data_IF_554582574956
#
_entry.id   IF_554582574956
#
_cell.length_a   1.000
_cell.length_b   1.000
_cell.length_c   1.000
_cell.angle_alpha   90.00
_cell.angle_beta   90.00
_cell.angle_gamma   90.00
#
_symmetry.space_group_name_H-M   'P 1'
#
loop_
_entity.id
_entity.type
_entity.pdbx_description
1 polymer ?
#
# COMPACT_ATOMS: atom_id res chain seq x y z
N UNK A 1 4.45 -5.26 -16.32
CA UNK A 1 3.03 -4.31 -16.82
C UNK A 1 3.67 -3.25 -17.95
N UNK A 2 3.56 -2.76 -18.83
CA UNK A 2 3.61 -2.12 -20.12
C UNK A 2 2.92 -0.71 -19.99
N UNK A 3 3.18 0.23 -20.57
CA UNK A 3 2.90 2.25 -20.02
C UNK A 3 1.46 2.09 -20.21
N UNK A 4 1.06 1.06 -21.53
CA UNK A 4 -0.72 1.31 -21.14
C UNK A 4 -1.83 0.70 -19.99
N UNK A 5 -1.14 0.19 -19.46
CA UNK A 5 -1.45 -1.00 -18.14
C UNK A 5 -1.80 -0.48 -17.39
N UNK A 6 -0.24 0.07 -17.03
CA UNK A 6 -0.02 1.39 -16.27
C UNK A 6 -1.18 2.76 -15.98
N UNK A 7 -0.96 3.28 -16.89
CA UNK A 7 -2.63 4.56 -16.94
C UNK A 7 -3.65 3.44 -16.86
N UNK A 8 -4.23 2.73 -17.28
CA UNK A 8 -5.04 1.72 -16.75
C UNK A 8 -5.92 1.59 -15.85
N UNK A 9 -4.51 1.30 -14.83
CA UNK A 9 -4.27 1.03 -13.35
C UNK A 9 -4.87 2.20 -12.81
N UNK A 10 -3.81 2.99 -12.58
CA UNK A 10 -4.48 4.66 -12.83
C UNK A 10 -5.91 5.38 -12.79
N UNK A 11 -6.08 5.22 -14.36
CA UNK A 11 -7.50 5.52 -14.20
C UNK A 11 -8.48 4.98 -13.68
N UNK A 12 -8.30 3.75 -13.76
CA UNK A 12 -9.37 2.86 -12.01
C UNK A 12 -9.16 3.90 -11.00
N UNK A 13 -8.17 3.74 -10.98
CA UNK A 13 -7.75 4.10 -9.30
C UNK A 13 -8.53 5.62 -8.80
N UNK A 14 -7.83 6.32 -9.62
CA UNK A 14 -8.20 8.07 -10.18
C UNK A 14 -9.68 8.46 -9.21
N UNK A 15 -10.80 8.12 -9.52
CA UNK A 15 -12.01 8.18 -9.55
C UNK A 15 -11.88 7.72 -7.59
N UNK A 16 -11.71 6.67 -7.57
CA UNK A 16 -11.22 6.20 -6.05
C UNK A 16 -10.39 7.81 -5.36
N UNK A 17 -9.09 7.68 -5.60
CA UNK A 17 -8.22 8.31 -4.94
C UNK A 17 -8.77 9.88 -5.11
N UNK A 18 -9.48 10.37 -6.24
CA UNK A 18 -10.15 11.54 -6.02
C UNK A 18 -11.43 11.98 -5.34
N UNK A 19 -12.51 10.73 -4.81
CA UNK A 19 -13.24 10.54 -3.97
C UNK A 19 -12.75 10.99 -2.63
N UNK A 20 -11.54 10.39 -2.16
CA UNK A 20 -10.74 9.86 -0.94
C UNK A 20 -9.68 10.65 -0.57
N UNK A 21 -9.54 11.80 -1.33
CA UNK A 21 -8.20 12.62 -1.21
C UNK A 21 -8.72 14.02 -1.05
N UNK A 22 -9.18 14.35 -0.76
CA UNK A 22 -9.14 15.69 -1.06
C UNK A 22 -8.18 16.96 -1.33
N UNK A 23 -6.76 16.36 -1.30
CA UNK A 23 -5.90 16.97 -1.19
C UNK A 23 -4.97 16.29 -2.55
N UNK A 24 -5.43 15.92 -3.61
CA UNK A 24 -4.94 15.16 -4.57
C UNK A 24 -4.79 15.70 -5.71
N UNK A 25 -5.66 16.77 -6.05
CA UNK A 25 -5.00 17.90 -7.36
C UNK A 25 -4.17 18.64 -7.12
N UNK A 26 -3.96 19.12 -5.55
CA UNK A 26 -2.42 19.63 -4.36
C UNK A 26 -1.30 18.20 -5.05
N UNK A 27 -1.54 17.50 -4.69
CA UNK A 27 -0.14 16.25 -4.62
C UNK A 27 0.20 16.05 -5.85
N UNK A 28 -0.97 15.81 -7.13
CA UNK A 28 -0.89 15.24 -8.34
C UNK A 28 0.45 16.73 -9.13
N UNK A 29 0.02 18.15 -8.59
CA UNK A 29 0.15 19.77 -9.15
C UNK A 29 2.08 19.25 -8.64
N UNK A 30 2.30 19.09 -7.24
CA UNK A 30 3.32 18.76 -6.71
C UNK A 30 4.93 18.00 -7.70
N UNK A 31 3.99 16.67 -8.13
CA UNK A 31 4.91 15.86 -8.97
C UNK A 31 5.09 16.30 -10.33
N UNK A 32 4.25 16.24 -10.87
CA UNK A 32 3.84 16.76 -12.35
C UNK A 32 4.23 18.10 -12.98
N UNK A 33 4.25 19.11 -12.08
CA UNK A 33 3.95 21.02 -12.19
C UNK A 33 2.96 20.94 -13.13
N UNK A 34 1.66 20.23 -13.75
CA UNK A 34 0.91 20.56 -14.16
C UNK A 34 0.24 21.83 -14.73
N UNK A 35 1.20 22.81 -15.46
CA UNK A 35 0.55 24.16 -15.53
C UNK A 35 -0.56 24.47 -15.94
N UNK A 36 -1.42 24.15 -16.79
CA UNK A 36 -2.37 24.46 -17.12
C UNK A 36 -3.59 23.61 -17.15
N UNK A 37 -4.11 23.02 -15.64
CA UNK A 37 -5.46 22.68 -15.13
C UNK A 37 -5.58 21.15 -16.48
N UNK A 38 -4.55 20.98 -17.26
CA UNK A 38 -5.03 19.38 -17.97
C UNK A 38 -5.78 18.44 -17.47
N UNK A 39 -6.23 17.48 -18.18
CA UNK A 39 -6.57 16.12 -18.02
C UNK A 39 -5.20 15.68 -17.22
N UNK A 40 -5.15 14.75 -16.28
CA UNK A 40 -3.77 14.32 -15.57
C UNK A 40 -3.57 13.22 -16.43
N UNK A 41 -4.49 12.19 -17.25
CA UNK A 41 -4.02 11.34 -17.44
C UNK A 41 -3.66 11.85 -18.98
N UNK A 42 -3.89 12.47 -19.55
CA UNK A 42 -3.77 13.21 -21.33
C UNK A 42 -2.25 13.84 -20.73
N UNK A 43 -2.04 14.91 -19.72
CA UNK A 43 -1.09 14.98 -19.40
C UNK A 43 0.28 13.81 -18.94
N UNK A 44 -0.10 12.74 -18.56
CA UNK A 44 0.45 11.84 -18.24
C UNK A 44 1.22 11.14 -19.81
N UNK A 45 0.53 11.00 -20.54
CA UNK A 45 0.10 9.98 -21.91
C UNK A 45 1.11 11.11 -22.85
N UNK A 46 1.03 12.35 -22.96
CA UNK A 46 1.87 13.15 -23.34
C UNK A 46 3.69 13.38 -23.56
N UNK A 47 3.36 13.17 -21.88
CA UNK A 47 4.75 13.35 -21.28
C UNK A 47 5.29 12.06 -21.19
N UNK A 48 4.72 10.91 -21.51
CA UNK A 48 4.96 9.30 -21.47
C UNK A 48 7.01 9.01 -21.07
N UNK A 49 7.63 9.45 -22.63
CA UNK A 49 9.18 9.43 -22.44
C UNK A 49 9.75 9.74 -20.92
N UNK A 50 9.17 10.98 -20.68
CA UNK A 50 9.81 11.77 -19.31
C UNK A 50 9.56 10.70 -18.59
N UNK A 51 8.28 10.30 -18.46
CA UNK A 51 7.91 9.24 -17.07
C UNK A 51 8.44 8.06 -17.10
N UNK A 52 8.90 7.45 -18.23
CA UNK A 52 9.18 6.28 -18.24
C UNK A 52 10.99 6.61 -17.60
N UNK A 53 11.78 7.95 -17.98
CA UNK A 53 12.98 8.34 -18.06
C UNK A 53 13.14 8.40 -16.80
N UNK A 54 12.03 8.80 -16.07
CA UNK A 54 12.30 8.96 -14.40
C UNK A 54 12.24 7.68 -13.77
N UNK A 55 11.16 6.67 -14.06
CA UNK A 55 10.94 5.17 -13.88
C UNK A 55 12.48 4.49 -13.87
N UNK A 56 12.91 4.59 -14.75
CA UNK A 56 14.54 3.70 -15.73
C UNK A 56 15.53 4.51 -14.57
N UNK A 57 15.55 5.97 -14.18
CA UNK A 57 16.84 6.55 -13.45
C UNK A 57 17.08 6.25 -12.15
N UNK A 58 15.94 6.19 -11.42
CA UNK A 58 15.85 5.00 -10.18
C UNK A 58 15.31 3.62 -9.59
N UNK A 59 15.41 2.47 -10.83
CA UNK A 59 15.27 1.70 -10.77
C UNK A 59 16.25 0.46 -10.36
N UNK A 60 17.84 0.81 -10.93
CA UNK A 60 18.64 0.21 -10.17
C UNK A 60 19.04 0.61 -8.88
N UNK A 61 19.01 1.92 -8.73
CA UNK A 61 18.92 2.25 -7.36
C UNK A 61 18.33 1.66 -6.12
N UNK A 62 16.59 1.51 -6.49
CA UNK A 62 16.03 0.87 -5.61
C UNK A 62 15.68 -0.59 -5.54
N UNK A 63 16.40 -1.41 -6.25
CA UNK A 63 16.38 -2.58 -6.86
C UNK A 63 17.74 -2.74 -5.88
N UNK A 64 18.60 -2.33 -5.90
CA UNK A 64 19.64 -1.90 -5.62
C UNK A 64 19.81 -2.14 -3.68
N UNK A 65 19.02 -1.51 -3.52
CA UNK A 65 18.66 -1.31 -1.71
C UNK A 65 17.38 -1.87 -1.23
N UNK A 66 16.78 -2.26 -1.94
CA UNK A 66 15.78 -3.67 -2.09
C UNK A 66 16.34 -4.96 -1.33
N UNK A 67 17.53 -5.18 -2.35
CA UNK A 67 17.75 -6.52 -2.03
C UNK A 67 18.74 -6.43 -0.81
N UNK A 68 19.24 -5.60 -0.30
CA UNK A 68 19.65 -5.71 1.41
C UNK A 68 19.52 -5.86 2.27
N UNK A 69 17.84 -5.60 2.68
CA UNK A 69 16.98 -5.64 3.68
C UNK A 69 15.47 -7.19 3.34
N UNK A 70 15.61 -7.63 1.69
CA UNK A 70 14.35 -8.09 1.51
C UNK A 70 14.50 -9.31 2.43
N UNK A 71 15.38 -10.27 2.38
CA UNK A 71 15.11 -11.63 3.36
C UNK A 71 14.49 -11.27 4.63
N UNK A 72 15.63 -10.56 5.41
CA UNK A 72 15.39 -9.86 6.49
C UNK A 72 13.72 -9.44 6.81
N UNK A 73 13.23 -8.83 5.83
CA UNK A 73 12.20 -7.81 5.92
C UNK A 73 11.15 -9.26 6.07
N UNK A 74 10.75 -10.15 4.60
CA UNK A 74 9.84 -11.20 4.67
C UNK A 74 10.09 -12.27 6.29
N UNK A 75 11.19 -12.60 6.71
CA UNK A 75 11.22 -12.97 7.79
C UNK A 75 10.97 -12.52 9.07
N UNK A 76 11.40 -10.98 9.36
CA UNK A 76 10.43 -10.66 10.29
C UNK A 76 9.04 -10.30 10.21
N UNK A 77 8.38 -9.93 9.13
CA UNK A 77 6.85 -10.05 8.54
C UNK A 77 6.49 -11.22 9.19
N UNK A 78 7.15 -12.41 8.83
CA UNK A 78 6.34 -13.86 9.64
C UNK A 78 6.49 -14.07 11.12
N UNK A 79 7.61 -13.73 11.28
CA UNK A 79 7.76 -13.77 13.14
C UNK A 79 7.06 -12.84 13.94
N UNK A 80 7.16 -11.69 13.63
CA UNK A 80 6.28 -10.66 14.01
C UNK A 80 4.23 -11.31 13.98
N UNK A 81 4.27 -11.51 12.73
CA UNK A 81 2.99 -11.70 12.50
C UNK A 81 1.91 -13.70 12.94
N UNK A 82 3.19 -14.08 13.08
CA UNK A 82 3.51 -15.76 13.34
C UNK A 82 2.84 -16.51 12.04
N UNK A 83 2.42 -15.68 10.92
CA UNK A 83 2.28 -16.23 9.50
C UNK A 83 2.67 -16.26 8.49
N UNK A 84 2.92 -17.19 7.84
CA UNK A 84 3.92 -17.73 6.97
C UNK A 84 3.16 -16.74 5.39
N UNK A 85 4.31 -15.86 4.53
CA UNK A 85 3.97 -15.68 3.50
C UNK A 85 3.07 -16.08 2.49
N UNK A 86 1.85 -16.05 1.66
CA UNK A 86 0.95 -16.81 0.57
C UNK A 86 1.39 -17.26 -0.68
N UNK A 87 2.60 -16.33 -1.27
CA UNK A 87 3.56 -16.43 -2.08
C UNK A 87 4.78 -16.86 -2.14
N UNK A 88 5.41 -17.44 -2.93
CA UNK A 88 6.83 -17.88 -2.66
C UNK A 88 7.65 -16.58 -3.63
N UNK A 89 6.62 -16.29 -4.23
CA UNK A 89 7.52 -15.28 -5.14
C UNK A 89 6.43 -13.89 -5.21
N UNK A 90 7.01 -12.29 -4.87
CA UNK A 90 6.16 -10.80 -4.77
C UNK A 90 6.61 -10.20 -5.96
N UNK A 91 6.30 -9.87 -6.73
CA UNK A 91 6.27 -8.86 -8.05
C UNK A 91 6.40 -7.77 -7.39
N UNK A 92 7.34 -7.16 -7.87
CA UNK A 92 7.17 -5.43 -7.83
C UNK A 92 7.46 -4.59 -9.07
N UNK A 93 6.46 -4.23 -9.34
CA UNK A 93 6.31 -3.20 -10.53
C UNK A 93 6.58 -1.98 -10.22
N UNK A 94 7.76 -1.39 -10.64
CA UNK A 94 8.04 0.36 -10.84
C UNK A 94 6.75 0.85 -11.41
N UNK A 95 6.16 1.73 -11.34
CA UNK A 95 5.47 2.47 -11.99
C UNK A 95 5.92 3.79 -12.25
N UNK A 96 5.55 4.17 -13.94
CA UNK A 96 5.79 5.40 -14.61
C UNK A 96 4.46 6.17 -14.31
N UNK A 97 3.58 5.74 -13.99
CA UNK A 97 2.30 6.97 -14.05
C UNK A 97 1.52 6.91 -12.60
N UNK A 98 1.59 6.03 -11.71
CA UNK A 98 1.20 5.80 -9.89
C UNK A 98 2.18 6.44 -9.65
N UNK A 99 1.12 7.76 -8.81
CA UNK A 99 2.50 8.94 -8.22
C UNK A 99 1.89 8.70 -6.96
N UNK A 100 0.92 8.12 -6.09
CA UNK A 100 0.72 8.51 -4.85
C UNK A 100 0.78 6.96 -4.00
N UNK A 101 2.21 7.30 -4.02
CA UNK A 101 3.16 6.20 -3.16
C UNK A 101 3.10 4.57 -4.03
N UNK A 102 1.99 4.03 -3.73
CA UNK A 102 1.65 2.32 -4.41
C UNK A 102 0.56 2.00 -3.84
N UNK A 103 0.26 0.48 -4.32
CA UNK A 103 -0.96 -0.40 -4.61
C UNK A 103 -0.49 -1.88 -4.88
N UNK A 104 -0.92 -2.39 -3.58
CA UNK A 104 -1.26 -3.86 -4.00
C UNK A 104 -2.24 -4.46 -4.80
N UNK A 105 -2.12 -5.13 -5.54
CA UNK A 105 -3.55 -5.95 -6.09
C UNK A 105 -4.38 -6.84 -5.55
N UNK A 106 -5.88 -6.80 -5.19
CA UNK A 106 -6.29 -7.60 -4.74
C UNK A 106 -7.74 -8.21 -6.26
N UNK A 107 -8.32 -9.35 -6.14
CA UNK A 107 -9.15 -9.52 -6.54
C UNK A 107 -10.41 -8.95 -5.90
N UNK A 108 -10.90 -7.65 -6.92
CA UNK A 108 -11.92 -7.41 -5.80
C UNK A 108 -13.40 -8.51 -6.02
N UNK A 109 -13.14 -9.35 -6.67
CA UNK A 109 -14.53 -10.03 -6.39
C UNK A 109 -14.66 -11.58 -5.36
N UNK A 110 -13.49 -11.48 -5.41
CA UNK A 110 -12.86 -12.87 -4.64
C UNK A 110 -11.94 -12.09 -3.14
N UNK A 111 -11.47 -11.31 -3.29
CA UNK A 111 -10.68 -10.91 -1.70
C UNK A 111 -9.27 -11.22 -2.07
N UNK A 112 -9.03 -11.81 -3.29
CA UNK A 112 -8.15 -12.45 -3.48
C UNK A 112 -6.68 -11.71 -3.58
N UNK A 113 -5.68 -11.66 -2.67
CA UNK A 113 -4.56 -10.95 -2.71
C UNK A 113 -3.70 -11.77 -4.03
N UNK A 114 -3.20 -10.36 -4.87
CA UNK A 114 -1.96 -11.35 -5.87
C UNK A 114 -0.52 -11.24 -5.34
N UNK A 115 0.61 -11.64 -6.27
CA UNK A 115 1.56 -11.24 -5.38
C UNK A 115 2.21 -10.50 -6.15
N UNK A 116 1.38 -9.35 -6.78
CA UNK A 116 2.14 -8.08 -7.60
C UNK A 116 1.36 -7.07 -6.88
N UNK A 117 2.89 -6.24 -6.04
CA UNK A 117 2.71 -4.80 -6.06
C UNK A 117 3.00 -3.57 -6.74
N UNK A 118 2.43 -2.61 -6.95
CA UNK A 118 3.59 -1.46 -7.56
C UNK A 118 3.53 -0.39 -6.71
N UNK A 119 4.35 0.16 -7.29
CA UNK A 119 5.04 1.17 -6.59
C UNK A 119 5.51 2.57 -7.50
N UNK A 120 5.78 3.77 -7.19
CA UNK A 120 6.02 4.66 -7.62
C UNK A 120 7.34 5.09 -7.48
N UNK A 121 8.27 4.85 -8.19
CA UNK A 121 9.92 4.97 -8.06
C UNK A 121 10.76 6.07 -7.81
N UNK A 122 10.09 7.50 -7.90
CA UNK A 122 9.95 8.68 -8.41
C UNK A 122 9.51 9.66 -7.40
N UNK A 123 8.80 8.98 -6.24
CA UNK A 123 8.61 10.16 -5.00
C UNK A 123 9.56 11.13 -4.34
N UNK A 124 9.07 11.95 -3.84
CA UNK A 124 10.02 13.24 -3.51
C UNK A 124 9.57 12.78 -1.91
N UNK A 125 8.22 12.57 -1.67
CA UNK A 125 8.49 12.65 0.02
C UNK A 125 7.96 11.50 1.02
N UNK A 126 8.75 10.32 0.30
CA UNK A 126 8.84 8.91 0.74
C UNK A 126 9.17 8.38 0.10
N UNK A 127 10.37 7.19 0.54
CA UNK A 127 11.41 6.39 0.10
C UNK A 127 10.73 4.92 -0.90
N UNK A 128 10.77 4.88 -1.47
CA UNK A 128 9.96 3.83 -2.53
C UNK A 128 10.73 2.80 -1.84
N UNK A 129 11.67 2.25 -0.80
CA UNK A 129 11.84 1.05 -0.41
C UNK A 129 10.62 1.04 0.77
N UNK A 130 10.83 1.86 1.49
CA UNK A 130 9.33 1.93 2.23
C UNK A 130 7.89 1.72 1.65
N UNK A 131 8.08 1.95 0.67
CA UNK A 131 6.92 1.90 0.04
C UNK A 131 6.43 0.27 -0.26
N UNK A 132 7.31 0.03 -0.91
CA UNK A 132 7.57 -1.46 -1.21
C UNK A 132 7.23 -2.19 -0.09
N UNK A 133 7.51 -2.23 1.27
CA UNK A 133 7.28 -2.82 2.18
C UNK A 133 6.25 -2.60 2.97
N UNK A 134 5.55 -1.62 2.81
CA UNK A 134 4.08 -0.97 2.82
C UNK A 134 3.06 -2.03 1.95
N UNK A 135 3.33 -1.83 1.02
CA UNK A 135 2.60 -2.87 0.23
C UNK A 135 2.59 -4.23 0.23
N UNK A 136 3.09 -4.68 0.02
CA UNK A 136 3.48 -5.68 0.67
C UNK A 136 3.05 -6.57 2.14
N UNK A 137 3.38 -5.65 2.78
CA UNK A 137 2.85 -6.21 4.44
C UNK A 137 0.96 -5.51 3.63
N UNK A 138 0.32 -4.98 3.51
CA UNK A 138 -0.73 -4.84 2.98
C UNK A 138 -1.09 -6.38 1.98
N UNK A 139 -0.71 -6.70 1.23
CA UNK A 139 -0.55 -8.23 0.51
C UNK A 139 -0.92 -9.18 1.56
N UNK A 140 0.26 -9.17 2.47
CA UNK A 140 0.32 -10.76 3.49
C UNK A 140 -0.84 -10.07 4.49
N UNK A 141 -1.11 -9.02 4.60
CA UNK A 141 -2.37 -8.96 5.57
C UNK A 141 -3.87 -9.31 5.07
N UNK A 142 -4.00 -9.75 3.75
CA UNK A 142 -4.95 -10.09 2.79
C UNK A 142 -5.28 -11.43 2.76
N UNK A 143 -3.63 -11.94 2.72
CA UNK A 143 -3.08 -12.76 2.39
C UNK A 143 -3.49 -14.01 3.58
N UNK A 144 -3.08 -13.41 4.99
CA UNK A 144 -3.81 -13.95 6.42
C UNK A 144 -5.45 -14.26 6.00
N UNK A 145 -6.18 -13.04 5.97
CA UNK A 145 -7.36 -12.96 5.69
C UNK A 145 -7.91 -14.40 4.85
N UNK A 146 -7.19 -14.25 3.60
CA UNK A 146 -7.85 -15.20 2.86
C UNK A 146 -7.61 -16.62 3.14
N UNK A 147 -6.23 -16.98 4.38
CA UNK A 147 -6.09 -18.32 4.45
C UNK A 147 -6.83 -18.91 5.61
N UNK A 148 -7.21 -18.04 6.56
CA UNK A 148 -7.74 -18.24 8.05
C UNK A 148 -9.18 -18.30 7.84
N UNK A 149 -10.09 -18.18 6.91
CA UNK A 149 -11.32 -18.52 7.20
C UNK A 149 -12.03 -17.74 7.71
N UNK A 150 -11.53 -16.35 7.87
CA UNK A 150 -12.34 -14.84 8.68
C UNK A 150 -13.96 -15.03 7.75
N UNK A 151 -14.75 -14.85 8.61
CA UNK A 151 -15.56 -14.87 7.57
C UNK A 151 -16.18 -13.09 7.65
N UNK A 152 -15.51 -12.26 7.09
CA UNK A 152 -15.90 -10.87 6.79
C UNK A 152 -17.48 -10.55 5.59
N UNK A 153 -18.19 -9.83 6.19
CA UNK A 153 -19.58 -9.95 5.35
C UNK A 153 -19.08 -8.94 4.52
N UNK A 154 -20.22 -8.88 4.00
CA UNK A 154 -20.49 -7.78 2.48
C UNK A 154 -19.95 -6.75 2.68
N UNK A 155 -19.75 -5.78 3.96
CA UNK A 155 -19.11 -4.65 4.15
C UNK A 155 -17.55 -4.53 3.91
N UNK A 156 -17.16 -5.66 4.03
CA UNK A 156 -15.59 -5.65 4.14
C UNK A 156 -14.68 -5.28 3.28
N UNK A 157 -15.88 -5.29 2.06
CA UNK A 157 -15.05 -4.63 0.72
C UNK A 157 -14.74 -3.27 0.93
N UNK A 158 -15.36 -2.57 1.94
CA UNK A 158 -15.70 -0.73 1.51
C UNK A 158 -14.42 -0.54 3.52
N UNK A 159 -14.63 -1.87 3.48
CA UNK A 159 -13.32 -1.18 4.88
C UNK A 159 -11.83 -1.67 4.92
N UNK A 160 -11.77 -2.91 3.94
CA UNK A 160 -10.41 -3.63 3.83
C UNK A 160 -9.25 -2.64 3.73
N UNK A 161 -9.16 -1.32 2.72
CA UNK A 161 -8.11 -0.88 2.81
C UNK A 161 -8.01 -0.14 3.96
N UNK A 162 -9.13 0.79 4.53
CA UNK A 162 -8.80 1.24 5.93
C UNK A 162 -8.27 0.41 7.51
N UNK A 163 -8.73 -1.01 7.02
CA UNK A 163 -8.21 -2.10 8.22
C UNK A 163 -6.70 -2.25 7.48
N UNK A 164 -6.31 -2.98 6.39
CA UNK A 164 -5.07 -2.73 6.38
C UNK A 164 -3.99 -2.10 6.82
N UNK A 165 -4.39 -0.44 6.48
CA UNK A 165 -3.63 0.79 7.12
C UNK A 165 -3.62 0.48 8.46
N UNK A 166 -4.46 0.51 9.09
CA UNK A 166 -4.77 0.75 10.17
C UNK A 166 -3.68 -0.64 10.96
N UNK A 167 -3.74 -1.88 10.47
CA UNK A 167 -3.16 -3.06 11.18
C UNK A 167 -1.98 -2.85 10.63
N UNK A 168 -1.54 -1.72 9.31
CA UNK A 168 -0.26 -1.24 9.57
C UNK A 168 0.73 -0.59 10.58
N UNK A 169 -0.16 0.59 10.68
CA UNK A 169 0.23 1.46 11.88
C UNK A 169 0.59 0.99 13.10
N UNK A 170 0.05 -0.22 13.19
CA UNK A 170 -0.55 -1.08 14.84
C UNK A 170 0.62 -2.36 15.00
N UNK A 171 1.26 -2.73 13.71
CA UNK A 171 2.58 -3.82 13.80
C UNK A 171 3.58 -3.06 13.19
N UNK A 172 3.70 -2.70 12.11
CA UNK A 172 4.81 -2.44 11.25
C UNK A 172 6.23 -1.13 12.31
N UNK A 173 5.61 -0.31 13.10
CA UNK A 173 6.38 0.54 14.38
C UNK A 173 7.54 -1.13 14.97
N UNK A 174 7.23 -2.15 14.57
CA UNK A 174 8.21 -3.41 15.02
C UNK A 174 9.12 -3.98 13.84
N UNK A 175 8.63 -3.47 12.38
CA UNK A 175 9.23 -4.05 11.54
C UNK A 175 10.56 -3.15 11.12
N UNK A 176 11.81 -3.18 11.44
CA UNK A 176 13.08 -2.63 11.21
C UNK A 176 13.67 -1.83 9.84
N UNK A 177 12.61 -1.02 9.26
CA UNK A 177 12.73 0.13 8.59
C UNK A 177 12.38 1.36 8.32
N UNK A 178 13.32 2.05 8.31
CA UNK A 178 13.20 3.68 8.73
C UNK A 178 12.44 4.26 7.62
N UNK A 179 12.20 5.80 7.97
CA UNK A 179 11.83 6.76 6.73
C UNK A 179 9.83 6.58 6.95
N UNK A 180 9.48 5.86 8.06
CA UNK A 180 8.09 5.87 7.88
C UNK A 180 7.23 7.77 8.26
N UNK A 181 6.76 7.89 7.93
CA UNK A 181 6.07 9.42 8.43
C UNK A 181 4.30 8.70 8.77
N UNK A 182 4.32 8.87 10.25
CA UNK A 182 3.29 7.93 11.04
C UNK A 182 2.16 8.03 10.45
N UNK A 183 1.58 9.57 10.10
CA UNK A 183 0.60 10.55 9.88
C UNK A 183 -0.28 10.46 8.38
N UNK A 184 -0.37 9.48 7.87
CA UNK A 184 -1.14 9.20 6.58
C UNK A 184 -2.60 9.82 6.84
N UNK A 185 -3.07 9.02 7.90
CA UNK A 185 -4.71 8.92 8.02
C UNK A 185 -4.66 9.12 9.61
N UNK A 186 -4.94 10.05 10.38
CA UNK A 186 -4.84 10.79 11.67
C UNK A 186 -6.93 10.71 11.85
N UNK A 187 -7.76 10.44 10.95
CA UNK A 187 -9.13 9.99 11.29
C UNK A 187 -8.75 8.43 11.99
N UNK A 188 -8.18 7.64 11.93
CA UNK A 188 -7.83 6.53 12.63
C UNK A 188 -7.09 6.43 13.85
N UNK A 189 -6.39 7.54 14.06
CA UNK A 189 -5.57 7.60 15.57
C UNK A 189 -6.30 6.65 16.75
N UNK A 190 -7.31 7.10 16.94
CA UNK A 190 -7.89 6.43 18.50
C UNK A 190 -7.64 4.73 18.48
N UNK A 191 -8.68 4.27 17.20
CA UNK A 191 -8.54 2.75 16.80
C UNK A 191 -7.13 2.24 17.32
N UNK A 192 -6.53 3.05 16.17
CA UNK A 192 -5.10 2.55 16.39
C UNK A 192 -4.02 2.64 17.56
N UNK A 193 -4.38 3.74 18.44
CA UNK A 193 -4.20 3.51 19.84
C UNK A 193 -4.98 2.25 20.43
N UNK A 194 -6.10 2.42 20.51
CA UNK A 194 -6.82 1.65 21.18
C UNK A 194 -6.29 -0.53 20.60
N UNK A 195 -5.94 -0.46 19.23
CA UNK A 195 -5.45 -2.09 18.97
C UNK A 195 -4.30 -1.92 19.44
N UNK A 196 -3.46 -0.73 19.42
CA UNK A 196 -1.52 -0.76 19.81
C UNK A 196 -1.45 -1.72 21.59
N UNK A 197 -2.39 -0.43 22.07
CA UNK A 197 -2.48 -1.69 23.48
C UNK A 197 -2.78 -2.82 23.64
N UNK A 198 -3.74 -3.50 23.03
CA UNK A 198 -4.05 -5.23 22.40
C UNK A 198 -3.08 -5.62 21.98
N UNK A 199 -2.32 -5.30 20.97
CA UNK A 199 -1.94 -5.99 19.91
C UNK A 199 -0.14 -6.35 21.17
N UNK A 200 0.73 -5.02 22.07
CA UNK A 200 1.54 -5.19 22.82
C UNK A 200 0.69 -6.71 23.92
N UNK A 201 -0.52 -6.45 24.32
CA UNK A 201 -0.82 -7.67 25.07
C UNK A 201 -0.82 -8.95 24.93
N UNK A 202 -1.77 -8.87 23.50
CA UNK A 202 -1.71 -10.17 22.78
C UNK A 202 -0.93 -11.01 21.99
N UNK A 203 -0.47 -9.97 21.03
CA UNK A 203 0.74 -10.16 20.19
C UNK A 203 0.29 -11.16 19.03
N UNK A 204 -1.42 -11.37 19.08
CA UNK A 204 -2.07 -12.48 18.45
C UNK A 204 -3.08 -11.69 16.70
N UNK A 205 -2.16 -12.03 15.77
CA UNK A 205 -2.49 -11.28 14.73
C UNK A 205 -3.57 -11.43 13.94
N UNK A 206 -3.72 -12.55 13.99
CA UNK A 206 -5.84 -13.00 13.37
C UNK A 206 -6.87 -12.45 14.81
N UNK A 207 -6.11 -12.19 15.75
CA UNK A 207 -7.19 -11.37 17.04
C UNK A 207 -7.26 -9.85 16.43
N UNK A 208 -5.74 -9.37 16.09
CA UNK A 208 -5.74 -8.06 15.40
C UNK A 208 -6.68 -7.86 14.39
N UNK A 209 -6.70 -8.65 13.51
CA UNK A 209 -7.68 -8.46 12.23
C UNK A 209 -9.02 -8.42 12.59
N UNK A 210 -9.50 -9.14 13.86
CA UNK A 210 -11.01 -9.43 13.94
C UNK A 210 -11.21 -8.06 14.69
N UNK A 211 -10.26 -8.31 15.77
CA UNK A 211 -10.86 -6.39 16.30
C UNK A 211 -10.89 -5.12 15.27
N UNK A 212 -9.98 -4.99 14.65
CA UNK A 212 -9.57 -4.13 13.69
C UNK A 212 -11.17 -3.92 12.94
N UNK A 213 -11.76 -4.93 12.04
CA UNK A 213 -12.78 -5.17 11.45
C UNK A 213 -13.88 -4.79 12.32
N UNK A 214 -14.09 -5.26 13.43
CA UNK A 214 -15.13 -4.79 14.42
C UNK A 214 -15.06 -3.40 14.83
N UNK A 215 -14.39 -2.61 14.59
CA UNK A 215 -14.18 -1.49 15.07
C UNK A 215 -14.39 -0.25 13.99
N UNK A 216 -14.29 -1.09 13.04
CA UNK A 216 -14.58 -0.09 11.63
C UNK A 216 -15.48 -0.46 11.26
N UNK A 217 -16.69 -1.61 11.56
CA UNK A 217 -18.02 -1.82 11.22
C UNK A 217 -18.92 -0.94 12.42
N UNK A 218 -18.31 -0.80 13.90
CA UNK A 218 -19.22 -0.25 14.67
C UNK A 218 -18.79 1.53 14.29
N UNK A 219 -18.26 1.88 13.91
CA UNK A 219 -17.99 3.59 13.21
C UNK A 219 -17.33 4.07 14.71
N UNK A 220 -16.35 3.54 15.08
CA UNK A 220 -15.23 3.84 16.39
C UNK A 220 -14.74 5.09 16.18
#
# INVERSE_FOLDING_TARGET
MNFKDDIKVLQKSLTRIQKNMPNFKKMANMYFKNPDNKNLIEFIAENKQHFIGMRDSNSKRIIKNWRKIEKRYFSEVEKITCYKWKFKTYECYLSSTFFIGGNYTVDEKHLKPHNTIMVCPYTKHVDPIYVIAHELFHAHTQGVISCTNIKLDKNYLKISGPMAEIILKVVFSEIPITGFNRNVYPQYDKICQTLKKRWIKDKDFKKLILDTYDLLEKGA
#
